data_IF_352645932526
#
_entry.id   IF_352645932526
#
_cell.length_a   1.000
_cell.length_b   1.000
_cell.length_c   1.000
_cell.angle_alpha   90.00
_cell.angle_beta   90.00
_cell.angle_gamma   90.00
#
_symmetry.space_group_name_H-M   'P 1'
#
loop_
_entity.id
_entity.type
_entity.pdbx_description
1 polymer ?
#
# COMPACT_ATOMS: atom_id res chain seq x y z
N UNK A 1 -30.15 -13.98 -37.82
CA UNK A 1 -29.35 -12.94 -36.88
C UNK A 1 -28.93 -12.91 -35.71
N UNK A 2 -28.23 -14.01 -35.13
CA UNK A 2 -28.03 -14.32 -34.15
C UNK A 2 -26.39 -13.70 -33.92
N UNK A 3 -26.58 -12.66 -33.10
CA UNK A 3 -25.46 -12.10 -32.44
C UNK A 3 -24.40 -12.92 -31.34
N UNK A 4 -23.49 -13.85 -31.57
CA UNK A 4 -22.91 -14.36 -31.05
C UNK A 4 -22.29 -13.73 -30.18
N UNK A 5 -22.63 -13.22 -28.88
CA UNK A 5 -22.01 -12.71 -27.84
C UNK A 5 -21.05 -13.25 -27.04
N UNK A 6 -19.48 -13.51 -27.41
CA UNK A 6 -18.44 -14.31 -27.24
C UNK A 6 -18.48 -13.85 -24.89
N UNK A 7 -19.19 -15.23 -24.64
CA UNK A 7 -19.14 -15.31 -23.09
C UNK A 7 -17.36 -15.06 -22.46
N UNK A 8 -16.51 -15.27 -22.21
CA UNK A 8 -15.42 -15.78 -22.12
C UNK A 8 -14.45 -13.90 -22.03
N UNK A 9 -14.72 -12.59 -21.91
CA UNK A 9 -14.45 -11.58 -21.59
C UNK A 9 -13.49 -11.96 -19.96
N UNK A 10 -12.69 -12.89 -19.84
CA UNK A 10 -11.68 -12.83 -18.36
C UNK A 10 -11.33 -11.48 -18.59
N UNK A 11 -12.02 -10.57 -17.34
CA UNK A 11 -10.98 -10.01 -16.40
C UNK A 11 -10.31 -10.05 -15.57
N UNK A 12 -9.67 -11.43 -15.64
CA UNK A 12 -8.79 -11.40 -14.65
C UNK A 12 -7.30 -10.86 -15.31
N UNK A 13 -6.85 -10.22 -15.02
CA UNK A 13 -5.58 -9.94 -15.30
C UNK A 13 -4.07 -11.52 -14.64
N UNK A 14 -3.50 -11.23 -15.78
CA UNK A 14 -2.73 -12.50 -15.59
C UNK A 14 -1.52 -12.87 -14.34
N UNK A 15 -1.73 -13.81 -13.81
CA UNK A 15 -1.27 -13.98 -12.68
C UNK A 15 0.07 -13.27 -12.43
N UNK A 16 1.28 -13.63 -13.41
CA UNK A 16 2.85 -12.52 -13.53
C UNK A 16 2.34 -11.25 -13.24
N UNK A 17 1.45 -10.94 -14.19
CA UNK A 17 1.34 -9.15 -14.41
C UNK A 17 1.10 -8.62 -13.14
N UNK A 18 -0.12 -9.39 -12.22
CA UNK A 18 -0.42 -9.13 -10.61
C UNK A 18 0.44 -8.95 -9.84
N UNK A 19 1.52 -9.73 -9.88
CA UNK A 19 2.69 -10.18 -9.22
C UNK A 19 3.78 -8.65 -9.29
N UNK A 20 3.90 -8.89 -10.51
CA UNK A 20 4.85 -7.83 -11.37
C UNK A 20 4.25 -6.57 -10.59
N UNK A 21 3.47 -6.05 -11.11
CA UNK A 21 2.39 -4.39 -10.35
C UNK A 21 2.41 -4.17 -8.95
N UNK A 22 2.05 -5.64 -8.34
CA UNK A 22 2.46 -5.82 -6.55
C UNK A 22 3.74 -5.22 -6.27
N UNK A 23 4.95 -6.19 -7.01
CA UNK A 23 6.18 -5.87 -6.68
C UNK A 23 6.68 -4.16 -7.28
N UNK A 24 5.99 -3.91 -8.11
CA UNK A 24 5.99 -2.05 -8.90
C UNK A 24 5.49 -1.51 -7.57
N UNK A 25 4.57 -1.60 -6.98
CA UNK A 25 3.98 -0.61 -5.96
C UNK A 25 4.59 -0.66 -4.72
N UNK A 26 5.05 -1.97 -4.35
CA UNK A 26 5.95 -2.22 -3.18
C UNK A 26 7.03 -1.70 -3.09
N UNK A 27 7.79 -1.59 -4.16
CA UNK A 27 8.62 -0.44 -4.58
C UNK A 27 8.86 0.85 -4.29
N UNK A 28 7.87 1.32 -5.01
CA UNK A 28 7.11 3.00 -5.13
C UNK A 28 7.06 3.14 -3.90
N UNK A 29 6.18 2.49 -3.08
CA UNK A 29 5.83 3.05 -1.95
C UNK A 29 7.15 2.60 -0.67
N UNK A 30 8.04 1.64 -1.02
CA UNK A 30 9.13 1.62 -0.29
C UNK A 30 9.59 3.14 0.04
N UNK A 31 10.10 3.64 -1.59
CA UNK A 31 10.94 4.25 -2.18
C UNK A 31 10.25 5.86 -1.85
N UNK A 32 8.82 5.91 -1.94
CA UNK A 32 8.56 7.57 -1.03
C UNK A 32 8.15 7.45 0.21
N UNK A 33 7.59 6.14 0.55
CA UNK A 33 8.26 6.18 2.53
C UNK A 33 9.39 6.69 2.82
N UNK A 34 10.52 6.05 2.33
CA UNK A 34 11.69 6.56 3.18
C UNK A 34 11.72 8.11 2.77
N UNK A 35 11.59 8.14 1.75
CA UNK A 35 11.85 9.61 1.28
C UNK A 35 11.22 10.75 2.00
N UNK A 36 10.22 10.32 2.48
CA UNK A 36 8.97 10.74 3.20
C UNK A 36 9.19 11.18 4.48
N UNK A 37 10.14 10.04 5.65
CA UNK A 37 10.74 10.45 6.58
C UNK A 37 11.99 11.26 6.57
N UNK A 38 12.52 11.89 5.53
CA UNK A 38 13.05 12.97 5.76
C UNK A 38 12.82 14.54 4.69
N UNK A 39 11.22 14.41 4.30
CA UNK A 39 10.74 15.43 3.62
C UNK A 39 10.08 15.88 4.65
N UNK A 40 10.67 17.55 4.40
CA UNK A 40 9.33 18.19 5.65
C UNK A 40 9.32 19.63 4.65
N UNK A 41 9.57 19.92 3.21
CA UNK A 41 9.12 21.21 2.50
C UNK A 41 8.00 20.95 1.88
N UNK A 42 7.21 21.66 1.84
CA UNK A 42 5.85 21.68 0.96
C UNK A 42 6.15 21.43 -0.24
N UNK A 43 7.34 21.32 -1.06
CA UNK A 43 7.76 21.55 -2.35
C UNK A 43 7.67 20.08 -2.23
N UNK A 44 7.97 19.10 -1.13
CA UNK A 44 8.31 17.44 -1.42
C UNK A 44 6.15 17.39 -1.02
N UNK A 45 5.37 17.69 -1.14
CA UNK A 45 4.40 17.07 -0.75
C UNK A 45 3.92 15.73 -1.70
N UNK A 46 4.10 16.10 -3.07
CA UNK A 46 4.04 14.97 -4.13
C UNK A 46 4.51 13.67 -3.61
N UNK A 47 5.58 13.51 -2.82
CA UNK A 47 5.72 12.07 -2.81
C UNK A 47 4.61 11.35 -1.16
N UNK A 48 4.05 12.21 -0.74
CA UNK A 48 3.13 11.81 -0.11
C UNK A 48 1.89 11.14 -1.04
N UNK A 49 1.51 12.28 -1.75
CA UNK A 49 0.90 12.07 -3.11
C UNK A 49 0.40 10.58 -3.43
N UNK A 50 1.91 10.59 -4.19
CA UNK A 50 2.21 9.26 -4.89
C UNK A 50 2.19 7.99 -3.73
N UNK A 51 2.81 8.43 -2.49
CA UNK A 51 2.53 6.98 -1.61
C UNK A 51 1.68 6.66 -1.44
N UNK A 52 -0.33 7.39 -0.99
CA UNK A 52 -1.09 7.43 -1.42
C UNK A 52 -1.83 6.34 -2.55
N UNK A 53 -1.49 7.46 -3.57
CA UNK A 53 -1.93 6.58 -5.03
C UNK A 53 -1.45 4.96 -5.10
N UNK A 54 0.18 4.93 -4.36
CA UNK A 54 0.37 3.85 -4.88
C UNK A 54 -0.10 2.60 -3.35
N UNK A 55 -0.26 3.15 -2.19
CA UNK A 55 -0.92 2.50 -1.06
C UNK A 55 -2.41 1.70 -1.69
N UNK A 56 -3.32 2.59 -2.47
CA UNK A 56 -4.74 2.69 -2.70
C UNK A 56 -4.89 1.27 -3.80
N UNK A 57 -3.97 1.72 -5.11
CA UNK A 57 -3.48 0.83 -5.85
C UNK A 57 -3.05 -0.90 -5.72
N UNK A 58 -2.60 -0.79 -4.09
CA UNK A 58 -1.96 -1.99 -3.83
C UNK A 58 -2.80 -2.65 -2.87
N UNK A 59 -3.59 -2.21 -2.40
CA UNK A 59 -4.78 -2.80 -1.79
C UNK A 59 -5.82 -3.47 -2.92
N UNK A 60 -5.97 -3.16 -4.17
CA UNK A 60 -6.54 -3.37 -5.20
C UNK A 60 -6.18 -4.65 -5.63
N UNK A 61 -4.92 -4.57 -6.05
CA UNK A 61 -4.05 -5.95 -6.21
C UNK A 61 -3.64 -6.74 -5.49
N UNK A 62 -3.52 -7.08 -3.91
CA UNK A 62 -3.70 -7.80 -3.18
C UNK A 62 -4.59 -8.22 -3.12
N UNK A 63 -5.87 -7.79 -2.91
CA UNK A 63 -7.26 -8.11 -2.90
C UNK A 63 -7.73 -9.27 -4.45
N UNK A 64 -7.00 -9.28 -5.59
CA UNK A 64 -7.36 -10.07 -6.56
C UNK A 64 -6.31 -10.39 -6.26
N UNK A 65 -4.82 -10.81 -5.80
CA UNK A 65 -4.16 -11.84 -5.54
C UNK A 65 -4.67 -12.94 -3.96
N UNK A 66 -5.10 -12.39 -3.34
CA UNK A 66 -5.77 -13.20 -2.03
C UNK A 66 -6.71 -13.91 -2.52
N UNK A 67 -7.87 -13.48 -3.38
CA UNK A 67 -8.88 -13.89 -3.73
C UNK A 67 -8.26 -15.19 -4.56
N UNK A 68 -7.09 -14.90 -5.40
CA UNK A 68 -6.48 -15.70 -6.53
C UNK A 68 -5.96 -16.74 -5.64
N UNK A 69 -5.66 -16.63 -4.56
CA UNK A 69 -4.59 -17.87 -3.40
C UNK A 69 -5.16 -18.60 -2.51
N UNK A 70 -6.34 -18.04 -2.57
CA UNK A 70 -7.35 -18.31 -1.05
C UNK A 70 -7.54 -19.56 -1.03
N UNK A 71 -7.66 -20.28 -2.07
CA UNK A 71 -8.14 -22.33 -2.18
C UNK A 71 -6.58 -22.79 -1.89
N UNK A 72 -5.52 -21.95 -1.79
CA UNK A 72 -4.02 -22.68 -1.36
C UNK A 72 -3.87 -22.70 -0.30
N UNK A 73 -4.49 -21.93 0.89
CA UNK A 73 -4.16 -21.67 2.00
C UNK A 73 -5.47 -22.45 3.07
N UNK A 74 -4.50 -23.82 2.88
CA UNK A 74 -5.11 -25.05 3.67
C UNK A 74 -3.81 -25.71 5.23
N UNK A 75 -4.84 -25.80 6.11
CA UNK A 75 -3.59 -25.97 6.99
C UNK A 75 -2.95 -27.06 6.75
N UNK A 76 -3.78 -28.37 6.23
CA UNK A 76 -2.75 -29.36 5.80
C UNK A 76 -1.57 -29.38 5.16
N UNK A 77 -1.34 -27.99 3.99
CA UNK A 77 -0.73 -27.22 2.81
C UNK A 77 0.69 -25.98 3.80
N UNK A 78 0.61 -26.28 5.16
CA UNK A 78 1.34 -25.09 5.27
C UNK A 78 2.94 -25.68 5.49
N UNK A 79 3.47 -25.21 4.78
CA UNK A 79 5.08 -25.08 4.49
C UNK A 79 5.94 -23.83 5.26
N UNK A 80 7.01 -23.95 5.38
CA UNK A 80 7.60 -22.88 5.54
C UNK A 80 7.85 -21.62 4.79
N UNK A 81 7.79 -21.82 3.72
CA UNK A 81 7.56 -21.04 2.48
C UNK A 81 6.41 -20.70 2.15
N UNK A 82 5.29 -21.46 2.21
CA UNK A 82 3.85 -20.88 2.72
C UNK A 82 3.78 -19.51 3.80
N UNK A 83 4.09 -20.04 4.72
CA UNK A 83 4.12 -19.25 5.80
C UNK A 83 4.65 -18.05 6.03
N UNK A 84 6.14 -17.96 5.25
CA UNK A 84 6.61 -16.69 4.62
C UNK A 84 5.56 -15.92 4.36
N UNK A 85 4.65 -16.31 3.03
CA UNK A 85 4.08 -15.66 2.03
C UNK A 85 2.93 -15.13 2.84
N UNK A 86 2.13 -15.98 3.69
CA UNK A 86 1.14 -15.55 4.66
C UNK A 86 1.29 -14.42 5.73
N UNK A 87 2.69 -14.43 6.18
CA UNK A 87 3.39 -13.44 7.50
C UNK A 87 3.37 -12.06 6.64
N UNK A 88 3.70 -12.13 4.67
CA UNK A 88 4.24 -10.92 4.31
C UNK A 88 2.78 -10.31 4.37
N UNK A 89 1.88 -11.65 3.25
CA UNK A 89 0.33 -11.24 3.38
C UNK A 89 -0.35 -10.34 4.53
N UNK A 90 -0.01 -11.16 5.75
CA UNK A 90 -0.47 -10.32 7.32
C UNK A 90 0.07 -8.89 7.27
N UNK A 91 1.53 -8.86 7.28
CA UNK A 91 2.04 -7.98 7.65
C UNK A 91 1.82 -6.77 6.31
N UNK A 92 1.82 -6.69 5.25
CA UNK A 92 1.82 -5.66 3.94
C UNK A 92 0.29 -5.69 4.83
N UNK A 93 -1.24 -5.97 4.99
CA UNK A 93 -2.35 -6.11 5.02
C UNK A 93 -2.33 -4.95 6.19
N UNK A 94 -1.41 -5.43 7.25
CA UNK A 94 -1.29 -4.52 8.55
C UNK A 94 -1.07 -3.00 8.44
N UNK A 95 -0.17 -3.27 7.56
CA UNK A 95 0.57 -2.04 6.77
C UNK A 95 -0.33 -0.79 6.05
N UNK A 96 -0.99 -1.25 5.32
CA UNK A 96 -2.07 -0.88 4.75
C UNK A 96 -3.31 -0.05 4.93
N UNK A 97 -4.13 -1.21 6.36
CA UNK A 97 -4.82 -0.84 7.25
C UNK A 97 -4.64 0.49 8.47
N UNK A 98 -3.09 0.25 8.83
CA UNK A 98 -3.09 1.37 9.33
C UNK A 98 -2.84 2.71 8.83
N UNK A 99 -2.51 2.95 7.55
CA UNK A 99 -2.15 4.02 6.72
C UNK A 99 -3.52 4.46 6.64
N UNK A 100 -4.30 3.37 6.08
CA UNK A 100 -5.61 4.17 5.92
C UNK A 100 -6.39 4.55 6.98
N UNK A 101 -6.34 3.79 7.87
CA UNK A 101 -6.78 4.08 9.58
C UNK A 101 -6.08 6.03 9.79
N UNK A 102 -4.87 5.83 9.40
CA UNK A 102 -4.07 6.87 9.93
C UNK A 102 -5.09 8.33 9.20
N UNK A 103 -5.07 7.79 7.70
CA UNK A 103 -5.59 9.17 6.70
C UNK A 103 -6.96 9.53 7.55
N UNK A 104 -8.17 8.83 7.65
CA UNK A 104 -9.38 8.84 8.25
C UNK A 104 -9.30 9.38 9.66
N UNK A 105 -8.31 10.43 10.28
CA UNK A 105 -8.28 10.42 11.09
C UNK A 105 -8.06 9.48 12.99
N UNK A 106 -7.78 8.38 12.39
CA UNK A 106 -7.60 7.13 13.18
C UNK A 106 -6.56 7.54 14.01
N UNK A 107 -6.32 7.07 15.28
CA UNK A 107 -5.53 7.39 16.09
C UNK A 107 -5.23 5.65 17.04
N UNK A 108 -4.22 5.83 17.29
CA UNK A 108 -3.60 4.14 18.38
C UNK A 108 -2.55 4.36 19.24
N UNK A 109 -2.52 4.72 20.27
CA UNK A 109 -1.71 4.77 21.53
C UNK A 109 -1.31 3.41 21.89
N UNK A 110 0.21 3.64 21.70
CA UNK A 110 1.29 2.40 22.14
C UNK A 110 2.08 2.53 23.45
N UNK A 111 2.08 3.67 23.87
CA UNK A 111 2.90 4.22 24.81
C UNK A 111 3.70 5.57 24.61
N UNK A 112 5.03 4.96 24.35
CA UNK A 112 6.01 5.99 23.56
C UNK A 112 5.73 6.15 22.20
N UNK A 113 4.69 5.41 21.26
CA UNK A 113 4.79 5.54 20.35
C UNK A 113 3.00 5.47 19.98
N UNK A 114 3.40 5.72 18.54
CA UNK A 114 1.69 6.30 18.03
C UNK A 114 1.57 5.47 16.78
N UNK A 115 -0.03 5.10 16.13
CA UNK A 115 -0.02 4.40 14.78
C UNK A 115 0.82 4.70 13.96
N UNK A 116 1.44 6.08 13.82
CA UNK A 116 2.08 6.68 12.44
C UNK A 116 3.26 5.57 12.72
N UNK A 117 3.80 5.28 14.03
CA UNK A 117 5.07 4.81 14.29
C UNK A 117 4.93 3.31 13.75
N UNK A 118 3.66 2.77 14.09
CA UNK A 118 3.39 1.40 14.41
C UNK A 118 3.34 1.05 12.43
N UNK A 119 2.74 1.82 11.33
CA UNK A 119 2.45 1.74 10.16
C UNK A 119 4.22 1.79 9.73
N UNK A 120 5.38 2.84 10.23
CA UNK A 120 6.21 2.54 9.77
C UNK A 120 7.10 1.68 10.28
N UNK A 121 7.13 0.87 11.14
CA UNK A 121 7.92 -0.40 11.92
C UNK A 121 7.26 -1.20 10.90
N UNK A 122 5.76 -1.22 10.44
CA UNK A 122 5.11 -2.40 9.66
C UNK A 122 5.24 -2.61 8.37
N UNK A 123 5.74 -1.49 7.82
CA UNK A 123 6.35 -0.97 6.39
C UNK A 123 7.58 -1.05 6.66
N UNK A 124 8.47 -0.85 7.11
CA UNK A 124 9.84 -1.69 7.32
C UNK A 124 10.02 -2.85 7.23
N UNK A 125 9.12 -3.80 7.60
CA UNK A 125 8.76 -5.38 7.69
C UNK A 125 8.74 -5.81 6.65
N UNK A 126 8.06 -5.09 5.76
CA UNK A 126 7.92 -5.78 4.52
C UNK A 126 8.59 -6.33 3.98
N UNK A 127 9.98 -5.34 3.44
CA UNK A 127 11.00 -5.45 2.41
C UNK A 127 11.63 -6.42 3.28
N UNK A 128 12.19 -7.04 4.32
CA UNK A 128 12.65 -7.78 4.95
C UNK A 128 11.95 -9.10 4.37
N UNK A 129 10.75 -9.13 4.69
CA UNK A 129 10.19 -10.32 4.69
C UNK A 129 9.85 -10.80 3.11
N UNK A 130 9.80 -9.71 2.30
CA UNK A 130 9.37 -9.90 0.58
C UNK A 130 10.60 -10.34 0.18
N UNK A 131 12.37 -10.11 0.82
CA UNK A 131 13.38 -10.34 0.17
C UNK A 131 13.82 -11.85 0.81
N UNK A 132 12.68 -12.18 1.56
CA UNK A 132 13.17 -13.86 2.31
C UNK A 132 12.45 -14.73 0.94
N UNK A 133 10.92 -14.14 0.93
CA UNK A 133 9.86 -14.62 0.14
C UNK A 133 10.73 -14.96 -1.52
N UNK A 134 10.66 -13.52 -1.76
CA UNK A 134 11.45 -13.30 -3.46
C UNK A 134 12.32 -14.84 -3.46
N UNK A 135 13.61 -14.72 -2.39
CA UNK A 135 14.71 -16.06 -2.54
C UNK A 135 14.05 -17.13 -2.48
N UNK A 136 12.62 -17.29 -1.66
CA UNK A 136 12.40 -18.63 -1.79
C UNK A 136 11.25 -19.26 -3.48
N UNK A 137 11.31 -17.92 -3.54
CA UNK A 137 10.22 -18.47 -5.24
C UNK A 137 9.94 -17.20 -6.51
N UNK A 138 11.54 -17.23 -6.44
CA UNK A 138 11.80 -16.76 -7.47
C UNK A 138 11.60 -16.92 -8.83
N UNK A 139 10.64 -15.91 -9.10
CA UNK A 139 10.33 -16.02 -10.74
C UNK A 139 9.52 -15.05 -11.63
N UNK A 140 10.54 -14.38 -12.43
CA UNK A 140 10.50 -13.08 -12.73
C UNK A 140 9.11 -13.09 -14.22
N UNK A 141 8.47 -12.50 -14.05
CA UNK A 141 7.93 -12.95 -15.81
C UNK A 141 8.45 -12.65 -17.06
N UNK A 142 8.43 -13.71 -17.99
CA UNK A 142 9.43 -13.65 -19.13
C UNK A 142 8.60 -12.40 -19.91
N UNK A 143 10.23 -11.65 -21.02
CA UNK A 143 10.05 -10.57 -21.43
C UNK A 143 8.56 -10.45 -22.35
N UNK A 144 8.01 -11.43 -22.90
CA UNK A 144 6.98 -11.41 -23.73
C UNK A 144 5.85 -11.41 -22.85
N UNK A 145 5.77 -11.57 -21.82
CA UNK A 145 4.38 -11.17 -21.01
C UNK A 145 4.53 -9.71 -20.74
N UNK A 146 5.04 -9.10 -20.85
CA UNK A 146 5.29 -7.46 -20.53
C UNK A 146 5.26 -6.73 -21.74
N UNK A 147 5.53 -6.95 -22.47
CA UNK A 147 5.22 -6.30 -24.42
C UNK A 147 4.15 -6.56 -24.92
N UNK A 148 3.07 -6.99 -24.45
CA UNK A 148 1.59 -6.81 -24.74
C UNK A 148 0.64 -5.77 -24.51
N UNK A 149 0.10 -5.08 -25.54
CA UNK A 149 -0.81 -3.97 -25.60
C UNK A 149 -2.43 -4.11 -24.62
N UNK A 150 -2.21 -5.58 -24.38
CA UNK A 150 -2.93 -5.43 -23.35
C UNK A 150 -2.81 -5.67 -22.15
N UNK A 151 -1.33 -5.62 -21.81
CA UNK A 151 -1.02 -5.77 -20.32
C UNK A 151 -0.79 -3.98 -20.23
N UNK A 152 -0.29 -3.38 -21.26
CA UNK A 152 -0.54 -1.87 -21.00
C UNK A 152 -1.37 -1.31 -21.01
N UNK A 153 -3.02 -1.64 -21.59
CA UNK A 153 -3.98 -1.34 -20.84
C UNK A 153 -4.04 -1.10 -19.62
N UNK A 154 -3.79 -2.74 -19.18
CA UNK A 154 -4.21 -2.96 -17.51
C UNK A 154 -3.38 -2.34 -16.67
N UNK A 155 -2.02 -2.15 -17.00
CA UNK A 155 -0.96 -0.92 -16.45
C UNK A 155 -1.96 0.37 -16.51
N UNK A 156 -2.28 0.86 -17.38
CA UNK A 156 -2.91 1.75 -17.51
C UNK A 156 -4.16 2.20 -16.44
N UNK A 157 -4.78 0.85 -16.63
CA UNK A 157 -6.01 0.84 -15.60
C UNK A 157 -5.37 0.72 -14.41
N UNK A 158 -4.42 0.19 -14.24
CA UNK A 158 -4.44 0.40 -12.50
C UNK A 158 -4.15 1.63 -11.78
N UNK A 159 -3.17 2.19 -12.92
CA UNK A 159 -2.60 3.41 -12.38
C UNK A 159 -3.68 4.35 -12.47
N UNK A 160 -4.32 4.33 -13.39
CA UNK A 160 -5.89 5.20 -13.59
C UNK A 160 -6.46 5.03 -12.49
N UNK A 161 -6.81 3.78 -11.90
CA UNK A 161 -7.76 3.22 -11.05
C UNK A 161 -7.24 3.83 -9.33
N UNK A 162 -6.26 3.99 -9.36
CA UNK A 162 -5.06 4.73 -7.99
C UNK A 162 -5.13 6.17 -8.43
N UNK A 163 -5.51 6.77 -9.19
CA UNK A 163 -5.31 8.13 -9.47
C UNK A 163 -7.22 8.11 -9.19
N UNK A 164 -8.21 7.55 -9.44
CA UNK A 164 -9.36 7.82 -9.21
C UNK A 164 -9.70 7.98 -7.60
N UNK A 165 -9.15 6.79 -7.41
CA UNK A 165 -9.33 6.75 -5.72
C UNK A 165 -8.93 7.66 -4.78
N UNK A 166 -7.91 8.07 -5.33
CA UNK A 166 -7.30 9.44 -4.72
C UNK A 166 -8.00 10.61 -4.60
N UNK A 167 -8.40 10.97 -6.05
CA UNK A 167 -9.18 12.17 -6.62
C UNK A 167 -10.98 11.26 -5.34
N UNK A 168 -10.87 10.35 -5.27
CA UNK A 168 -12.23 10.25 -4.12
C UNK A 168 -11.62 10.25 -2.96
N UNK A 169 -10.57 9.79 -2.31
CA UNK A 169 -10.24 9.98 -1.03
C UNK A 169 -10.25 11.37 -0.86
N UNK A 170 -9.70 12.38 -1.24
CA UNK A 170 -9.67 14.14 -1.73
C UNK A 170 -11.01 14.29 -1.39
N UNK A 171 -12.30 14.13 -2.02
CA UNK A 171 -13.82 14.68 -2.14
C UNK A 171 -13.88 13.66 -0.77
N UNK A 172 -14.00 12.84 -0.58
CA UNK A 172 -14.47 11.88 0.89
C UNK A 172 -13.70 12.67 1.91
N UNK A 173 -12.69 12.84 2.23
CA UNK A 173 -12.08 14.16 3.77
C UNK A 173 -12.96 15.20 2.94
N UNK A 174 -13.11 15.97 2.36
CA UNK A 174 -13.58 17.44 1.94
C UNK A 174 -15.35 17.01 2.46
N UNK A 175 -15.64 15.86 1.69
CA UNK A 175 -17.49 16.18 2.58
C UNK A 175 -17.82 15.39 3.94
N UNK A 176 -16.56 14.94 4.73
CA UNK A 176 -16.62 14.24 5.93
C UNK A 176 -16.11 14.73 6.89
N UNK A 177 -15.82 15.90 6.60
CA UNK A 177 -15.01 17.03 7.22
C UNK A 177 -14.18 15.98 8.57
N UNK A 178 -13.63 15.22 8.16
CA UNK A 178 -12.24 14.36 8.59
C UNK A 178 -10.81 15.06 9.23
N UNK A 179 -10.65 14.61 10.29
CA UNK A 179 -9.44 15.42 10.75
C UNK A 179 -8.01 15.03 9.79
N UNK A 180 -8.62 14.27 8.47
CA UNK A 180 -8.10 14.38 7.61
C UNK A 180 -7.77 15.52 6.84
N UNK A 181 -8.44 16.51 7.02
CA UNK A 181 -8.05 18.07 6.73
C UNK A 181 -7.26 19.05 7.59
N UNK A 182 -7.55 18.65 9.03
CA UNK A 182 -6.78 20.09 9.22
C UNK A 182 -5.11 19.29 9.61
N UNK A 183 -4.61 17.90 8.72
CA UNK A 183 -3.59 17.36 8.70
C UNK A 183 -2.15 18.56 8.26
N UNK A 184 -0.80 18.37 8.63
CA UNK A 184 0.31 18.72 7.56
C UNK A 184 0.09 17.71 6.49
N UNK A 185 0.57 18.32 5.60
CA UNK A 185 0.65 17.56 4.10
C UNK A 185 1.93 16.13 4.02
N UNK A 186 2.57 16.33 5.29
CA UNK A 186 3.43 15.36 5.70
C UNK A 186 2.49 13.78 6.43
N UNK A 187 1.15 13.73 6.52
CA UNK A 187 0.42 13.42 7.47
C UNK A 187 0.41 13.38 9.14
N UNK A 188 1.57 13.96 9.68
CA UNK A 188 1.81 14.28 10.86
C UNK A 188 0.30 15.41 11.21
N UNK A 189 0.51 14.92 12.82
CA UNK A 189 -0.61 15.49 13.74
C UNK A 189 0.10 16.16 14.52
N UNK A 190 0.29 17.79 14.74
CA UNK A 190 0.23 18.28 15.83
C UNK A 190 -0.24 18.03 16.77
N UNK A 191 0.60 17.97 18.19
CA UNK A 191 0.45 17.65 19.37
C UNK A 191 1.09 18.38 20.19
N UNK A 192 0.51 19.46 21.25
CA UNK A 192 1.15 19.90 21.90
C UNK A 192 1.77 21.59 21.96
N UNK A 193 1.17 22.12 20.85
CA UNK A 193 2.10 23.30 20.40
C UNK A 193 1.37 24.51 21.36
N UNK A 194 2.15 24.78 21.70
CA UNK A 194 2.05 26.92 22.71
C UNK A 194 2.32 25.72 24.26
N UNK A 195 2.23 24.33 24.72
CA UNK A 195 2.25 23.79 25.99
C UNK A 195 3.73 23.90 26.71
N UNK A 196 4.53 24.95 26.24
CA UNK A 196 5.88 24.60 26.89
C UNK A 196 6.61 24.01 26.19
N UNK A 197 7.58 23.21 27.75
CA UNK A 197 8.36 22.15 27.60
C UNK A 197 7.70 20.80 27.68
N UNK A 198 5.95 20.63 27.05
CA UNK A 198 5.36 19.44 27.35
C UNK A 198 6.06 18.74 25.77
N UNK A 199 6.69 18.43 25.80
CA UNK A 199 7.12 17.72 24.10
C UNK A 199 6.93 16.28 24.26
N UNK A 200 6.46 15.17 23.62
CA UNK A 200 6.65 14.07 23.43
C UNK A 200 8.30 13.43 24.26
N UNK A 201 8.14 12.08 24.80
CA UNK A 201 9.02 11.98 25.42
C UNK A 201 9.84 10.84 24.04
N UNK A 202 9.38 11.00 22.82
CA UNK A 202 10.29 10.63 21.43
C UNK A 202 10.65 11.70 20.53
N UNK A 203 10.92 13.02 21.33
CA UNK A 203 11.28 14.01 20.67
C UNK A 203 12.63 13.91 21.55
N UNK A 204 13.99 14.26 20.39
CA UNK A 204 15.25 13.82 20.32
C UNK A 204 15.34 15.66 20.73
N UNK A 205 14.72 16.93 20.13
CA UNK A 205 15.12 18.07 20.34
C UNK A 205 14.54 18.93 21.63
N UNK A 206 14.12 18.56 22.70
CA UNK A 206 13.76 18.98 23.62
C UNK A 206 14.69 19.54 24.45
#
# INVERSE_FOLDING_TARGET
MDADLDPDVRLEPHPRVVDASLLVAVVVLLATGATSLVSGRPADAWVFDVHVVAGLATVVLLAWKLRRVRHRVAPARLDGTRLVSVLLAVVATAALATGVWWVFGGRLDLGPWGLLNLHIGLGLLVPVLLVVHLRRRFALPRREAVADRRNALRYAAVVGAGALAWRAQETANAALDTAGAERRFTGSRETGSGDGNAFPVTSWVA
#
